data_IF_884264487243
#
_entry.id   IF_884264487243
#
_cell.length_a   1.000
_cell.length_b   1.000
_cell.length_c   1.000
_cell.angle_alpha   90.00
_cell.angle_beta   90.00
_cell.angle_gamma   90.00
#
_symmetry.space_group_name_H-M   'P 1'
#
loop_
_entity.id
_entity.type
_entity.pdbx_description
1 polymer ?
#
# COMPACT_ATOMS: atom_id res chain seq x y z
N UNK A 1 -11.45 -17.77 -29.02
CA UNK A 1 -11.36 -18.46 -29.88
C UNK A 1 -12.08 -19.73 -30.69
N UNK A 2 -12.76 -20.25 -29.78
CA UNK A 2 -13.80 -21.25 -29.57
C UNK A 2 -15.42 -20.61 -30.50
N UNK A 3 -15.53 -19.44 -30.02
CA UNK A 3 -16.81 -18.95 -30.99
C UNK A 3 -16.59 -18.69 -32.31
N UNK A 4 -15.30 -18.17 -32.96
CA UNK A 4 -14.94 -18.10 -34.38
C UNK A 4 -14.81 -19.18 -34.99
N UNK A 5 -14.03 -20.27 -34.25
CA UNK A 5 -13.88 -21.52 -35.08
C UNK A 5 -15.54 -22.36 -35.26
N UNK A 6 -16.80 -22.44 -34.23
CA UNK A 6 -17.32 -22.41 -34.55
C UNK A 6 -18.22 -22.07 -35.35
N UNK A 7 -18.53 -20.78 -35.78
CA UNK A 7 -18.53 -19.75 -36.41
C UNK A 7 -18.53 -20.02 -38.40
N UNK A 8 -16.88 -20.36 -37.90
CA UNK A 8 -16.38 -20.41 -39.38
C UNK A 8 -16.72 -22.04 -39.79
N UNK A 9 -16.68 -23.41 -39.26
CA UNK A 9 -17.08 -24.33 -39.09
C UNK A 9 -18.25 -24.43 -39.51
N UNK A 10 -19.61 -23.99 -38.80
CA UNK A 10 -21.22 -23.56 -39.61
C UNK A 10 -21.05 -22.69 -41.25
N UNK A 11 -20.09 -21.95 -41.07
CA UNK A 11 -20.12 -21.21 -42.86
C UNK A 11 -20.04 -22.12 -43.78
N UNK A 12 -18.62 -23.04 -43.07
CA UNK A 12 -18.16 -23.77 -44.30
C UNK A 12 -19.16 -25.24 -44.57
N UNK A 13 -19.42 -25.66 -43.27
CA UNK A 13 -20.59 -27.19 -43.53
C UNK A 13 -21.97 -26.63 -44.44
N UNK A 14 -22.51 -25.09 -44.46
CA UNK A 14 -23.58 -25.48 -45.15
C UNK A 14 -23.09 -24.77 -46.47
N UNK A 15 -21.82 -24.79 -46.79
CA UNK A 15 -21.41 -23.71 -48.54
C UNK A 15 -20.96 -25.57 -48.71
N UNK A 16 -20.49 -26.31 -47.82
CA UNK A 16 -20.37 -27.24 -48.61
C UNK A 16 -21.62 -28.45 -49.14
N UNK A 17 -22.52 -28.24 -47.89
CA UNK A 17 -23.95 -28.98 -48.61
C UNK A 17 -24.16 -28.90 -49.37
N UNK A 18 -24.32 -27.12 -50.38
CA UNK A 18 -24.94 -26.81 -51.46
C UNK A 18 -23.53 -27.75 -52.63
N UNK A 19 -22.45 -28.32 -52.27
CA UNK A 19 -21.62 -29.18 -53.29
C UNK A 19 -22.30 -30.28 -53.38
N UNK A 20 -22.64 -30.84 -52.20
CA UNK A 20 -22.72 -32.08 -51.80
C UNK A 20 -21.54 -32.74 -51.35
N UNK A 21 -20.99 -32.02 -50.28
CA UNK A 21 -19.75 -32.74 -49.64
C UNK A 21 -20.25 -32.33 -48.36
N UNK A 22 -20.03 -33.46 -47.82
CA UNK A 22 -20.10 -33.75 -46.03
C UNK A 22 -18.39 -33.63 -45.66
N UNK A 23 -18.48 -32.56 -44.25
CA UNK A 23 -17.31 -32.24 -43.45
C UNK A 23 -17.85 -32.24 -42.03
N UNK A 24 -16.46 -33.66 -41.78
CA UNK A 24 -16.56 -33.76 -40.19
C UNK A 24 -15.56 -33.12 -39.62
N UNK A 25 -14.60 -32.75 -39.73
CA UNK A 25 -13.64 -31.86 -38.75
C UNK A 25 -12.89 -31.21 -39.71
N UNK A 26 -12.67 -29.85 -39.18
CA UNK A 26 -11.77 -28.27 -39.67
C UNK A 26 -10.95 -28.46 -39.06
N UNK A 27 -9.70 -28.65 -39.02
CA UNK A 27 -8.69 -27.93 -38.62
C UNK A 27 -8.23 -26.05 -39.15
N UNK A 28 -8.44 -25.59 -38.45
CA UNK A 28 -7.83 -24.56 -39.05
C UNK A 28 -6.10 -23.80 -38.34
N UNK A 29 -5.01 -24.14 -39.59
CA UNK A 29 -3.85 -24.08 -39.59
C UNK A 29 -3.35 -22.86 -39.15
N UNK A 30 -3.70 -21.80 -40.14
CA UNK A 30 -3.27 -20.30 -40.00
C UNK A 30 -4.03 -19.14 -40.06
N UNK A 31 -4.23 -18.38 -38.90
CA UNK A 31 -5.66 -17.01 -38.98
C UNK A 31 -4.57 -15.99 -38.97
N UNK A 32 -4.47 -15.20 -40.00
CA UNK A 32 -3.80 -14.21 -40.31
C UNK A 32 -5.09 -12.86 -39.98
N UNK A 33 -5.13 -11.39 -38.90
CA UNK A 33 -5.78 -11.07 -38.57
C UNK A 33 -5.09 -9.67 -39.62
N UNK A 34 -5.61 -8.99 -40.09
CA UNK A 34 -4.63 -7.62 -40.88
C UNK A 34 -4.57 -6.59 -39.52
N UNK A 35 -3.90 -5.68 -39.89
CA UNK A 35 -2.63 -4.89 -38.74
C UNK A 35 -3.73 -4.37 -37.71
N UNK A 36 -4.83 -3.06 -38.69
CA UNK A 36 -5.80 -2.77 -37.79
C UNK A 36 -6.19 -3.72 -36.84
N UNK A 37 -7.38 -4.63 -37.20
CA UNK A 37 -7.66 -5.72 -36.53
C UNK A 37 -6.99 -5.80 -35.48
N UNK A 38 -5.71 -6.68 -35.46
CA UNK A 38 -4.65 -6.45 -34.11
C UNK A 38 -4.68 -5.15 -33.46
N UNK A 39 -4.12 -4.41 -33.77
CA UNK A 39 -4.32 -3.04 -33.25
C UNK A 39 -5.70 -2.75 -32.40
N UNK A 40 -6.68 -2.62 -32.88
CA UNK A 40 -7.84 -2.54 -31.95
C UNK A 40 -8.13 -3.35 -31.27
N UNK A 41 -7.54 -4.59 -30.95
CA UNK A 41 -7.80 -5.45 -30.19
C UNK A 41 -7.18 -5.51 -28.89
N UNK A 42 -5.79 -4.80 -29.53
CA UNK A 42 -4.64 -4.82 -28.53
C UNK A 42 -5.00 -3.10 -27.07
N UNK A 43 -5.45 -2.09 -28.21
CA UNK A 43 -6.16 -1.19 -27.81
C UNK A 43 -7.03 -1.26 -26.73
N UNK A 44 -7.89 -2.13 -27.21
CA UNK A 44 -9.00 -2.69 -26.44
C UNK A 44 -8.97 -3.36 -25.00
N UNK A 45 -7.41 -4.09 -25.17
CA UNK A 45 -6.73 -5.37 -23.85
C UNK A 45 -5.98 -3.88 -23.16
N UNK A 46 -5.49 -3.02 -23.83
CA UNK A 46 -4.82 -1.84 -23.16
C UNK A 46 -6.00 -1.11 -21.95
N UNK A 47 -6.96 -0.80 -22.61
CA UNK A 47 -8.44 -0.14 -21.94
C UNK A 47 -9.42 -0.95 -20.79
N UNK A 48 -9.15 -2.08 -21.20
CA UNK A 48 -9.59 -2.68 -20.36
C UNK A 48 -9.09 -2.89 -19.16
N UNK A 49 -7.09 -3.45 -19.23
CA UNK A 49 -6.60 -3.30 -17.98
C UNK A 49 -6.53 -1.91 -17.29
N UNK A 50 -6.43 -0.81 -18.02
CA UNK A 50 -6.55 0.43 -17.40
C UNK A 50 -7.65 0.63 -16.54
N UNK A 51 -8.95 0.40 -16.99
CA UNK A 51 -9.84 0.95 -16.26
C UNK A 51 -9.40 -0.52 -15.15
N UNK A 52 -9.66 -1.70 -15.09
CA UNK A 52 -9.42 -2.28 -13.67
C UNK A 52 -8.82 -1.74 -12.87
N UNK A 53 -7.13 -1.35 -13.44
CA UNK A 53 -6.00 -0.80 -12.27
C UNK A 53 -6.65 0.91 -11.80
N UNK A 54 -7.39 1.52 -12.81
CA UNK A 54 -8.09 2.76 -12.12
C UNK A 54 -9.08 2.37 -10.81
N UNK A 55 -9.80 1.34 -11.29
CA UNK A 55 -11.01 0.62 -10.40
C UNK A 55 -10.03 0.11 -8.86
N UNK A 56 -9.37 -0.71 -8.98
CA UNK A 56 -7.93 -1.01 -7.53
C UNK A 56 -7.32 -0.02 -7.31
N UNK A 57 -6.60 0.91 -7.66
CA UNK A 57 -6.03 2.18 -7.20
C UNK A 57 -7.02 3.09 -6.17
N UNK A 58 -8.41 3.11 -6.83
CA UNK A 58 -9.73 4.08 -6.10
C UNK A 58 -10.15 2.88 -5.14
N UNK A 59 -10.38 2.03 -4.89
CA UNK A 59 -11.04 1.00 -3.86
C UNK A 59 -9.61 0.76 -2.85
N UNK A 60 -8.24 0.81 -3.32
CA UNK A 60 -7.15 1.03 -2.06
C UNK A 60 -7.12 2.10 -1.68
N UNK A 61 -7.65 3.32 -2.21
CA UNK A 61 -7.46 4.92 -1.78
C UNK A 61 -8.68 4.89 -0.41
N UNK A 62 -9.83 4.52 -0.87
CA UNK A 62 -10.70 4.52 0.11
C UNK A 62 -10.62 3.48 1.01
N UNK A 63 -9.69 1.89 0.93
CA UNK A 63 -9.52 1.38 1.89
C UNK A 63 -8.44 2.08 3.20
N UNK A 64 -7.56 2.20 2.67
CA UNK A 64 -6.34 3.38 3.05
C UNK A 64 -7.14 4.41 4.07
N UNK A 65 -7.71 5.21 3.54
CA UNK A 65 -8.37 6.41 3.92
C UNK A 65 -9.29 5.59 5.27
N UNK A 66 -9.87 4.71 5.18
CA UNK A 66 -10.78 4.63 6.52
C UNK A 66 -9.73 3.41 7.62
N UNK A 67 -8.68 2.79 6.82
CA UNK A 67 -7.60 2.35 7.80
C UNK A 67 -7.14 3.68 8.90
N UNK A 68 -6.60 4.41 7.89
CA UNK A 68 -6.17 5.50 8.99
C UNK A 68 -7.00 6.45 9.46
N UNK A 69 -8.35 6.20 9.68
CA UNK A 69 -9.57 7.27 10.44
C UNK A 69 -9.96 5.94 11.69
N UNK A 70 -10.08 4.62 11.45
CA UNK A 70 -10.07 3.52 12.47
C UNK A 70 -9.27 3.25 13.07
N UNK A 71 -7.93 3.56 12.76
CA UNK A 71 -6.26 3.85 13.61
C UNK A 71 -6.11 4.87 14.46
N UNK A 72 -6.68 6.18 13.90
CA UNK A 72 -6.52 7.63 14.52
C UNK A 72 -8.01 7.55 15.99
N UNK A 73 -9.25 6.63 15.35
CA UNK A 73 -10.32 6.78 16.73
C UNK A 73 -9.88 5.95 17.68
N UNK A 74 -8.93 4.47 16.94
CA UNK A 74 -8.53 3.36 18.22
C UNK A 74 -7.48 4.34 19.21
N UNK A 75 -6.83 5.01 18.99
CA UNK A 75 -5.99 5.52 19.66
C UNK A 75 -5.79 6.72 20.63
N UNK A 76 -7.07 7.44 20.02
CA UNK A 76 -7.74 8.55 20.40
C UNK A 76 -8.83 8.21 21.52
N UNK A 77 -9.41 7.07 21.63
CA UNK A 77 -10.02 5.95 22.65
C UNK A 77 -8.93 5.47 23.43
N UNK A 78 -8.07 4.59 22.85
CA UNK A 78 -6.93 3.62 23.90
C UNK A 78 -6.40 5.44 24.64
N UNK A 79 -5.68 6.53 24.45
CA UNK A 79 -5.25 7.43 24.31
C UNK A 79 -6.22 8.15 25.99
N UNK A 80 -7.66 7.96 25.73
CA UNK A 80 -9.15 8.66 26.73
C UNK A 80 -8.95 7.42 28.10
N UNK A 81 -9.01 6.23 27.53
CA UNK A 81 -8.60 5.23 28.36
C UNK A 81 -7.64 5.43 29.34
N UNK A 82 -6.68 5.50 28.75
CA UNK A 82 -5.26 5.21 29.39
C UNK A 82 -5.58 6.55 30.88
N UNK A 83 -5.60 7.58 29.84
CA UNK A 83 -5.87 9.10 30.85
C UNK A 83 -6.63 9.15 31.92
N UNK A 84 -8.45 8.33 31.81
CA UNK A 84 -8.78 8.17 32.71
C UNK A 84 -8.18 7.04 33.72
N UNK A 85 -7.43 5.91 33.32
CA UNK A 85 -6.81 4.77 34.03
C UNK A 85 -5.65 5.86 34.99
N UNK A 86 -5.27 6.69 34.60
CA UNK A 86 -4.13 7.29 35.14
C UNK A 86 -4.81 8.23 36.01
N UNK A 87 -5.85 8.82 35.92
CA UNK A 87 -6.67 9.63 37.11
C UNK A 87 -7.23 9.05 37.52
N UNK A 88 -7.07 7.32 37.77
CA UNK A 88 -8.06 6.80 38.75
C UNK A 88 -6.72 5.98 39.57
N UNK A 89 -5.72 6.01 38.98
CA UNK A 89 -4.40 5.38 39.66
C UNK A 89 -3.40 6.54 40.84
N UNK A 90 -3.74 7.81 40.10
CA UNK A 90 -3.00 8.69 41.12
C UNK A 90 -2.14 8.94 40.97
N UNK A 91 -1.45 10.84 40.88
CA UNK A 91 -0.32 11.54 40.38
C UNK A 91 1.48 10.66 40.72
N UNK A 92 1.24 9.79 41.91
CA UNK A 92 2.08 9.00 42.04
C UNK A 92 2.73 8.34 41.02
N UNK A 93 1.48 7.60 39.89
CA UNK A 93 2.55 7.29 38.71
C UNK A 93 3.18 7.27 37.97
N UNK A 94 2.66 8.94 37.53
CA UNK A 94 3.07 10.02 36.99
C UNK A 94 4.68 10.40 37.27
N UNK A 95 4.89 10.75 38.54
CA UNK A 95 5.71 11.07 39.82
C UNK A 95 6.99 10.23 38.94
N UNK A 96 6.67 8.79 39.16
CA UNK A 96 7.38 7.43 39.13
C UNK A 96 8.29 7.29 37.65
N UNK A 97 7.41 7.53 36.70
CA UNK A 97 7.40 7.60 35.57
C UNK A 97 7.86 8.95 35.01
N UNK A 98 8.11 10.06 35.55
CA UNK A 98 9.20 11.43 35.50
C UNK A 98 10.50 10.94 35.69
N UNK A 99 10.58 10.66 37.06
CA UNK A 99 11.92 9.96 37.43
C UNK A 99 12.58 9.07 36.98
N UNK A 100 12.01 8.31 35.95
CA UNK A 100 12.43 6.71 35.18
C UNK A 100 13.01 7.53 33.92
N UNK A 101 12.12 8.11 33.51
CA UNK A 101 12.51 8.97 31.95
C UNK A 101 14.16 10.21 32.48
N UNK A 102 13.80 10.61 33.56
CA UNK A 102 15.02 11.43 34.06
C UNK A 102 16.61 10.86 34.29
N UNK A 103 16.36 9.43 34.85
CA UNK A 103 17.42 8.95 35.23
C UNK A 103 17.81 8.27 33.50
N UNK A 104 17.03 7.63 32.60
CA UNK A 104 17.29 7.28 31.85
C UNK A 104 17.94 8.33 30.93
N UNK A 105 17.48 9.44 30.77
CA UNK A 105 18.23 10.52 29.95
C UNK A 105 19.37 10.98 30.86
N UNK A 106 19.67 11.04 32.12
CA UNK A 106 20.62 11.42 32.63
C UNK A 106 21.80 10.33 32.51
N UNK A 107 21.64 8.87 32.09
CA UNK A 107 22.15 7.62 31.33
C UNK A 107 22.89 7.93 30.18
N UNK A 108 22.06 8.54 29.48
CA UNK A 108 22.31 8.90 28.23
C UNK A 108 23.27 10.14 28.00
N UNK A 109 23.05 10.98 28.36
CA UNK A 109 23.49 12.37 28.68
C UNK A 109 24.95 11.94 29.42
N UNK A 110 25.08 11.06 30.29
CA UNK A 110 26.69 10.87 30.99
C UNK A 110 27.76 9.76 30.12
N UNK A 111 26.66 9.22 28.99
CA UNK A 111 27.59 8.70 28.24
C UNK A 111 27.86 9.61 26.73
N UNK A 112 26.93 10.57 26.95
CA UNK A 112 27.83 11.35 25.49
C UNK A 112 29.01 11.81 25.47
N UNK A 113 29.88 11.91 24.92
CA UNK A 113 31.56 12.59 24.69
C UNK A 113 31.07 14.50 24.84
N UNK A 114 30.07 15.09 24.71
CA UNK A 114 30.17 16.53 24.44
C UNK A 114 28.77 17.32 26.08
N UNK A 115 29.30 16.43 27.05
CA UNK A 115 28.60 16.78 28.37
C UNK A 115 29.47 16.79 29.25
N UNK A 116 29.72 17.96 30.02
CA UNK A 116 30.73 17.58 30.86
C UNK A 116 29.72 18.30 32.32
N UNK A 117 29.78 17.30 33.25
CA UNK A 117 29.21 18.13 34.48
C UNK A 117 30.10 18.85 35.52
N UNK A 118 29.65 20.43 35.22
CA UNK A 118 30.82 20.97 35.81
C UNK A 118 30.30 21.05 37.76
N UNK A 119 31.10 20.99 38.59
CA UNK A 119 30.48 20.82 40.43
C UNK A 119 30.51 21.99 40.53
N UNK A 120 29.03 22.31 40.85
CA UNK A 120 28.78 24.01 41.68
C UNK A 120 30.02 24.60 42.70
N UNK A 121 30.68 25.46 42.29
CA UNK A 121 31.76 26.17 42.97
C UNK A 121 32.72 26.52 42.27
N UNK A 122 33.29 26.02 41.62
CA UNK A 122 34.45 25.88 40.91
C UNK A 122 34.11 27.31 39.86
N UNK A 123 34.86 28.37 39.53
CA UNK A 123 35.10 29.43 38.84
C UNK A 123 35.94 29.17 37.79
N UNK A 124 35.49 27.76 36.93
CA UNK A 124 35.97 27.38 35.56
C UNK A 124 35.87 29.02 34.45
N UNK A 125 37.53 29.60 34.15
CA UNK A 125 37.50 29.71 32.92
C UNK A 125 36.96 29.18 31.58
N UNK A 126 36.05 29.30 30.38
CA UNK A 126 35.47 28.36 29.73
C UNK A 126 36.32 30.22 28.27
N UNK A 127 37.36 29.87 28.19
CA UNK A 127 38.03 30.03 26.70
C UNK A 127 36.54 29.80 25.69
N UNK A 128 35.66 30.49 25.03
CA UNK A 128 34.82 30.38 23.84
C UNK A 128 35.52 31.02 22.75
N UNK A 129 36.14 30.47 21.98
CA UNK A 129 36.62 31.26 20.96
C UNK A 129 35.04 31.93 20.39
N UNK A 130 35.18 33.52 20.24
CA UNK A 130 34.64 34.36 19.77
C UNK A 130 33.74 33.96 18.11
N UNK A 131 32.48 33.68 17.93
CA UNK A 131 32.17 33.84 16.68
C UNK A 131 30.65 34.94 16.70
#
# INVERSE_FOLDING_TARGET
>A
REMVSQKVSEDLVERAKQFGVILDDISITHLTFGREFTQAVEMKQVAQQDAEKARFLVEKAEQQKKATVISAEGDAEAAQLLSKAFTEAGDGLIELRRIEAAEDIAYQLSRSRGVAYLPSGQSTLLNLPAL
#
